data_IF_547950252065
#
_entry.id   IF_547950252065
#
_cell.length_a   1.000
_cell.length_b   1.000
_cell.length_c   1.000
_cell.angle_alpha   90.00
_cell.angle_beta   90.00
_cell.angle_gamma   90.00
#
_symmetry.space_group_name_H-M   'P 1'
#
loop_
_entity.id
_entity.type
_entity.pdbx_description
1 polymer ?
#
# COMPACT_ATOMS: atom_id res chain seq x y z
N UNK A 1 -15.83 4.63 11.81
CA UNK A 1 -15.39 4.99 10.75
C UNK A 1 -15.26 6.08 10.33
N UNK A 2 -14.85 7.17 10.05
CA UNK A 2 -15.17 8.83 9.65
C UNK A 2 -15.41 8.44 8.03
N UNK A 3 -16.62 9.13 7.65
CA UNK A 3 -16.99 8.60 6.40
C UNK A 3 -16.11 9.63 5.62
N UNK A 4 -15.00 9.86 6.13
CA UNK A 4 -13.79 10.79 4.92
C UNK A 4 -13.14 9.79 4.44
N UNK A 5 -12.85 10.54 3.08
CA UNK A 5 -11.57 9.12 2.14
C UNK A 5 -12.85 8.26 1.69
N UNK A 6 -13.94 8.04 1.69
CA UNK A 6 -14.24 7.23 0.35
C UNK A 6 -13.78 7.01 -1.11
N UNK A 7 -14.36 6.00 -1.81
CA UNK A 7 -13.86 5.73 -3.02
C UNK A 7 -15.32 6.16 -4.09
N UNK A 8 -15.36 6.12 -5.04
CA UNK A 8 -16.59 6.72 -5.92
C UNK A 8 -17.85 6.05 -5.51
N UNK A 9 -18.45 6.68 -5.74
CA UNK A 9 -19.85 5.85 -5.99
C UNK A 9 -20.45 4.84 -6.31
N UNK A 10 -21.46 3.68 -5.73
CA UNK A 10 -21.07 2.40 -6.16
C UNK A 10 -22.87 1.69 -6.08
N UNK A 11 -23.19 0.85 -5.81
CA UNK A 11 -24.78 0.41 -5.55
C UNK A 11 -24.77 -0.28 -4.34
N UNK A 12 -25.50 -0.54 -3.98
CA UNK A 12 -26.01 -1.62 -2.45
C UNK A 12 -25.71 -2.92 -3.07
N UNK A 13 -26.14 -3.66 -4.31
CA UNK A 13 -25.45 -5.07 -5.09
C UNK A 13 -24.17 -5.09 -4.70
N UNK A 14 -23.03 -3.90 -5.19
CA UNK A 14 -22.17 -4.43 -5.10
C UNK A 14 -21.50 -4.90 -3.90
N UNK A 15 -21.86 -3.62 -2.82
CA UNK A 15 -21.20 -4.21 -1.52
C UNK A 15 -21.96 -5.10 -0.78
N UNK A 16 -23.19 -5.38 -1.55
CA UNK A 16 -23.75 -7.00 -0.99
C UNK A 16 -22.93 -7.71 -1.16
N UNK A 17 -22.39 -7.88 -2.38
CA UNK A 17 -21.60 -8.89 -3.16
C UNK A 17 -20.17 -9.27 -2.48
N UNK A 18 -19.70 -8.05 -2.07
CA UNK A 18 -18.41 -8.21 -1.06
C UNK A 18 -18.56 -9.16 0.04
N UNK A 19 -19.78 -9.85 0.26
CA UNK A 19 -20.12 -10.65 1.82
C UNK A 19 -19.40 -9.91 2.69
N UNK A 20 -20.25 -8.17 2.75
CA UNK A 20 -19.57 -7.22 4.00
C UNK A 20 -20.97 -7.09 5.10
N UNK A 21 -20.56 -7.12 6.45
CA UNK A 21 -21.31 -7.06 7.03
C UNK A 21 -22.22 -6.12 6.98
N UNK A 22 -23.56 -5.87 7.59
CA UNK A 22 -24.40 -4.66 7.56
C UNK A 22 -24.07 -3.18 8.16
N UNK A 23 -23.39 -3.45 8.78
CA UNK A 23 -22.11 -2.15 9.71
C UNK A 23 -21.43 -1.67 9.05
N UNK A 24 -20.70 -2.15 8.06
CA UNK A 24 -19.89 -1.68 6.69
C UNK A 24 -20.76 -1.04 6.14
N UNK A 25 -21.58 -1.85 5.32
CA UNK A 25 -22.44 -1.16 4.17
C UNK A 25 -23.10 -0.12 4.76
N UNK A 26 -23.77 -0.26 5.80
CA UNK A 26 -24.25 1.54 6.64
C UNK A 26 -23.79 2.26 6.38
N UNK A 27 -22.14 2.34 6.97
CA UNK A 27 -21.12 3.00 7.22
C UNK A 27 -20.92 3.74 6.08
N UNK A 28 -20.68 3.14 5.05
CA UNK A 28 -20.39 3.42 3.22
C UNK A 28 -21.94 4.23 2.51
N UNK A 29 -23.34 4.50 3.04
CA UNK A 29 -23.83 5.12 3.00
C UNK A 29 -23.87 6.28 3.55
N UNK A 30 -23.60 7.64 2.54
CA UNK A 30 -23.16 8.80 3.01
C UNK A 30 -24.13 9.80 2.42
N UNK A 31 -24.74 10.42 2.83
CA UNK A 31 -26.09 11.20 1.76
C UNK A 31 -27.55 10.68 1.07
N UNK A 32 -27.17 9.47 1.54
CA UNK A 32 -28.35 8.57 0.24
C UNK A 32 -27.72 7.46 -0.58
N UNK A 33 -25.89 8.18 -0.69
CA UNK A 33 -25.66 7.39 -2.20
C UNK A 33 -24.93 6.38 -1.06
N UNK A 34 -24.37 5.20 -1.79
CA UNK A 34 -23.53 4.08 -1.61
C UNK A 34 -22.03 4.59 -1.94
N UNK A 35 -21.13 4.77 -1.49
CA UNK A 35 -19.58 4.79 -1.69
C UNK A 35 -18.76 3.59 -1.47
N UNK A 36 -17.53 3.12 -2.64
CA UNK A 36 -16.79 2.04 -2.46
C UNK A 36 -15.84 2.22 -0.94
N UNK A 37 -15.81 1.55 -0.12
CA UNK A 37 -15.16 0.89 0.99
C UNK A 37 -13.47 0.98 0.63
N UNK A 38 -12.62 2.22 0.27
CA UNK A 38 -11.55 2.29 -0.04
C UNK A 38 -10.40 2.39 1.73
N UNK A 39 -11.14 2.74 2.50
CA UNK A 39 -10.07 2.31 3.77
C UNK A 39 -10.34 0.57 4.14
N UNK A 40 -11.34 -0.34 3.46
CA UNK A 40 -10.82 -1.47 3.45
C UNK A 40 -10.13 -2.08 2.50
N UNK A 41 -9.87 -1.83 1.22
CA UNK A 41 -8.87 -2.10 0.35
C UNK A 41 -7.40 -2.03 1.00
N UNK A 42 -7.55 -0.34 1.83
CA UNK A 42 -6.14 0.12 2.61
C UNK A 42 -5.36 -1.00 2.89
N UNK A 43 -6.36 -1.26 4.18
CA UNK A 43 -6.61 -2.01 5.40
C UNK A 43 -6.02 -3.80 5.09
N UNK A 44 -6.53 -4.18 3.82
CA UNK A 44 -6.33 -5.28 3.34
C UNK A 44 -5.11 -5.32 2.90
N UNK A 45 -4.57 -4.41 2.02
CA UNK A 45 -3.31 -4.19 1.25
C UNK A 45 -2.18 -4.22 2.39
N UNK A 46 -2.34 -2.90 3.73
CA UNK A 46 -1.61 -3.45 4.69
C UNK A 46 -1.08 -4.50 5.16
N UNK A 47 -2.36 -5.10 5.50
CA UNK A 47 -2.28 -6.66 6.03
C UNK A 47 -1.27 -7.79 5.28
N UNK A 48 -1.66 -7.71 4.23
CA UNK A 48 -1.17 -8.36 3.05
C UNK A 48 0.40 -8.21 2.71
N UNK A 49 0.65 -6.72 2.80
CA UNK A 49 2.15 -6.64 2.75
C UNK A 49 2.96 -6.79 4.00
N UNK A 50 2.36 -6.84 5.43
CA UNK A 50 2.90 -7.03 6.63
C UNK A 50 3.27 -8.94 5.86
N UNK A 51 2.27 -9.40 5.98
CA UNK A 51 2.22 -10.98 6.04
C UNK A 51 3.35 -11.37 5.06
N UNK A 52 3.40 -10.43 4.11
CA UNK A 52 4.71 -10.74 2.78
C UNK A 52 5.79 -10.39 3.38
N UNK A 53 5.92 -9.44 3.40
CA UNK A 53 7.59 -9.13 4.22
C UNK A 53 7.81 -9.63 5.21
N UNK A 54 7.04 -10.02 6.25
CA UNK A 54 7.03 -10.58 7.49
C UNK A 54 7.74 -12.62 6.80
N UNK A 55 6.91 -12.60 6.00
CA UNK A 55 7.63 -14.01 5.65
C UNK A 55 8.50 -14.04 4.42
N UNK A 56 8.51 -13.09 3.96
CA UNK A 56 9.87 -12.98 3.08
C UNK A 56 11.38 -12.91 3.75
N UNK A 57 11.23 -12.15 4.84
CA UNK A 57 12.09 -11.69 5.55
C UNK A 57 13.12 -13.43 6.25
N UNK A 58 12.30 -14.56 6.59
CA UNK A 58 13.25 -15.67 6.34
C UNK A 58 13.85 -16.39 4.93
N UNK A 59 12.88 -16.13 4.30
CA UNK A 59 12.78 -17.03 3.02
C UNK A 59 14.23 -16.42 2.08
N UNK A 60 14.15 -15.22 2.16
CA UNK A 60 15.13 -14.57 0.93
C UNK A 60 16.18 -13.89 1.86
N UNK A 61 17.60 -13.76 0.97
CA UNK A 61 18.76 -14.02 1.56
C UNK A 61 19.02 -12.42 1.27
N UNK A 62 17.76 -11.41 1.85
CA UNK A 62 18.06 -10.32 2.02
C UNK A 62 19.09 -9.50 2.85
N UNK A 63 19.89 -8.34 2.19
CA UNK A 63 20.72 -7.60 3.12
C UNK A 63 20.21 -6.49 3.75
N UNK A 64 20.79 -6.25 4.55
CA UNK A 64 20.15 -4.90 5.75
C UNK A 64 20.00 -4.33 5.10
N UNK A 65 18.54 -3.59 5.68
CA UNK A 65 17.69 -2.67 4.90
C UNK A 65 17.00 -2.61 3.65
N UNK A 66 17.50 -4.12 2.61
CA UNK A 66 16.21 -4.36 1.31
C UNK A 66 14.64 -4.82 2.00
N UNK A 67 14.54 -4.98 3.33
CA UNK A 67 13.35 -5.04 3.67
C UNK A 67 12.69 -4.02 4.00
N UNK A 68 13.38 -2.76 4.24
CA UNK A 68 12.93 -1.81 4.17
C UNK A 68 12.69 -0.80 2.69
N UNK A 69 13.51 -1.13 2.04
CA UNK A 69 13.30 -0.92 0.34
C UNK A 69 11.73 -1.66 0.05
N UNK A 70 12.13 -3.28 0.37
CA UNK A 70 10.53 -3.64 -0.01
C UNK A 70 9.43 -3.33 0.57
N UNK A 71 9.68 -2.46 1.89
CA UNK A 71 8.34 -1.85 2.42
C UNK A 71 7.92 -0.62 1.21
N UNK A 72 9.04 0.24 1.08
CA UNK A 72 8.37 1.61 0.54
C UNK A 72 7.94 1.13 -0.88
N UNK A 73 8.54 -0.07 -1.57
CA UNK A 73 7.99 -0.34 -2.69
C UNK A 73 6.50 -0.95 -2.60
N UNK A 74 6.28 -1.34 -1.32
CA UNK A 74 5.23 -2.14 -1.74
C UNK A 74 4.06 -0.83 -1.04
N UNK A 75 4.45 -0.62 -0.56
CA UNK A 75 3.73 0.63 0.06
C UNK A 75 2.81 1.55 -0.99
N UNK A 76 4.57 1.89 -1.91
CA UNK A 76 4.47 2.99 -2.86
C UNK A 76 3.24 1.87 -3.84
N UNK A 77 2.88 0.77 -4.20
CA UNK A 77 2.27 0.49 -5.01
C UNK A 77 0.76 0.57 -4.61
N UNK A 78 0.61 0.24 -3.27
CA UNK A 78 -0.92 0.48 -2.70
C UNK A 78 -1.15 1.80 -2.83
N UNK A 79 -0.54 2.58 -2.34
CA UNK A 79 -0.39 3.75 -2.71
C UNK A 79 -0.73 4.55 -4.05
N UNK A 80 -0.29 4.33 -5.05
CA UNK A 80 -0.80 4.70 -6.35
C UNK A 80 -2.04 4.18 -6.74
N UNK A 81 -2.42 2.78 -6.24
CA UNK A 81 -4.08 2.05 -6.58
C UNK A 81 -4.93 2.37 -5.89
N UNK A 82 -4.66 2.64 -4.84
CA UNK A 82 -5.58 2.87 -3.87
C UNK A 82 -5.72 4.79 -3.57
N UNK A 83 -5.39 5.36 -3.72
CA UNK A 83 -4.47 6.43 -4.73
C UNK A 83 -5.85 6.45 -5.68
N UNK A 84 -5.27 5.91 -6.87
CA UNK A 84 -6.63 6.29 -8.31
C UNK A 84 -7.91 5.86 -7.42
N UNK A 85 -8.52 5.40 -6.85
CA UNK A 85 -10.02 5.34 -6.31
C UNK A 85 -10.48 6.09 -5.24
N UNK A 86 -9.67 6.72 -4.43
CA UNK A 86 -10.10 7.98 -4.12
C UNK A 86 -11.13 8.84 -4.93
N UNK A 87 -11.74 10.07 -4.21
CA UNK A 87 -12.33 11.18 -4.83
C UNK A 87 -11.71 12.81 -4.51
N UNK A 88 -11.46 12.69 -2.67
CA UNK A 88 -11.10 13.32 -2.06
C UNK A 88 -9.71 13.63 -2.16
N UNK A 89 -8.29 13.75 -3.07
CA UNK A 89 -7.42 14.08 -3.06
C UNK A 89 -7.12 15.26 -3.58
N UNK A 90 -5.67 15.67 -3.31
CA UNK A 90 -5.06 17.00 -3.79
C UNK A 90 -4.37 16.47 -5.33
N UNK A 91 -4.99 17.11 -5.95
CA UNK A 91 -4.47 16.78 -7.29
C UNK A 91 -3.37 17.76 -7.96
N UNK A 92 -2.22 17.06 -8.63
CA UNK A 92 -1.07 17.80 -9.10
C UNK A 92 -1.19 17.12 -10.94
N UNK A 93 -1.72 17.76 -11.54
CA UNK A 93 -1.89 18.03 -12.78
C UNK A 93 -2.76 16.95 -13.25
N UNK A 94 -2.13 15.98 -13.90
CA UNK A 94 -3.23 14.63 -14.68
C UNK A 94 -3.39 13.59 -13.24
N UNK A 95 -2.05 13.82 -12.38
CA UNK A 95 -2.23 12.95 -11.26
C UNK A 95 -2.17 13.26 -9.64
N UNK A 96 -2.89 12.54 -8.98
CA UNK A 96 -2.64 12.93 -7.56
C UNK A 96 -1.13 13.12 -6.63
N UNK A 97 -0.84 13.96 -5.91
CA UNK A 97 0.24 14.55 -5.11
C UNK A 97 1.10 13.05 -4.61
N UNK A 98 0.11 12.13 -4.32
CA UNK A 98 0.57 10.83 -3.30
C UNK A 98 0.79 9.76 -4.60
N UNK A 99 0.49 9.79 -5.67
CA UNK A 99 0.88 9.40 -7.16
C UNK A 99 2.00 9.61 -7.65
N UNK A 100 2.08 10.97 -7.70
CA UNK A 100 3.44 11.17 -7.54
C UNK A 100 4.42 10.88 -7.21
N UNK A 101 4.15 11.25 -5.62
CA UNK A 101 4.94 10.71 -4.16
C UNK A 101 5.49 9.28 -4.57
N UNK A 102 4.41 8.50 -4.69
CA UNK A 102 4.71 6.95 -4.67
C UNK A 102 5.44 6.65 -5.79
N UNK A 103 5.69 7.05 -6.75
CA UNK A 103 6.42 6.65 -8.09
C UNK A 103 7.75 7.22 -8.12
N UNK A 104 7.72 8.34 -7.09
CA UNK A 104 9.37 8.84 -6.99
C UNK A 104 10.36 8.22 -6.25
N UNK A 105 9.39 7.51 -4.49
CA UNK A 105 10.02 6.84 -3.97
C UNK A 105 9.91 4.69 -4.21
N UNK A 106 9.10 4.69 -5.04
CA UNK A 106 9.72 3.18 -5.82
C UNK A 106 10.73 3.30 -6.46
N UNK A 107 11.07 4.31 -7.43
CA UNK A 107 12.40 4.57 -8.53
C UNK A 107 13.66 4.91 -7.78
N UNK A 108 13.14 5.79 -6.58
CA UNK A 108 14.40 6.13 -5.58
C UNK A 108 14.69 4.70 -4.82
N UNK A 109 13.74 3.68 -4.47
CA UNK A 109 13.99 2.40 -3.48
C UNK A 109 14.80 1.49 -4.23
N UNK A 110 14.03 1.72 -5.37
CA UNK A 110 14.65 0.43 -6.96
C UNK A 110 16.04 0.83 -6.74
N UNK A 111 16.53 2.12 -7.45
CA UNK A 111 18.23 3.20 -7.12
C UNK A 111 18.75 2.18 -6.43
N UNK A 112 18.59 2.55 -5.04
CA UNK A 112 19.05 2.23 -3.96
C UNK A 112 19.56 0.78 -3.75
N UNK A 113 18.05 -0.01 -4.29
CA UNK A 113 18.78 -1.35 -4.11
C UNK A 113 19.86 -1.91 -5.14
N UNK A 114 19.25 -1.61 -6.50
CA UNK A 114 20.34 -1.64 -7.83
C UNK A 114 21.67 -1.65 -7.20
N UNK A 115 22.21 -0.30 -6.21
CA UNK A 115 23.15 0.50 -6.77
C UNK A 115 23.86 -0.35 -5.43
N UNK A 116 23.00 -0.69 -4.24
CA UNK A 116 24.05 -1.64 -2.83
C UNK A 116 24.06 -2.70 -3.43
N UNK A 117 23.50 -3.72 -4.23
CA UNK A 117 23.54 -4.82 -4.98
C UNK A 117 24.76 -4.42 -5.52
N UNK A 118 25.46 -3.87 -6.28
CA UNK A 118 26.04 -3.90 -7.41
C UNK A 118 27.86 -3.12 -6.46
N UNK A 119 27.45 -2.44 -5.80
CA UNK A 119 28.82 -1.61 -5.41
C UNK A 119 29.16 -2.12 -3.78
N UNK A 120 28.06 -2.74 -3.06
CA UNK A 120 27.89 -3.09 -1.48
C UNK A 120 28.02 -4.81 -1.89
N UNK A 121 28.51 -5.18 -2.19
CA UNK A 121 28.07 -7.33 -2.56
C UNK A 121 28.42 -7.69 -1.11
N UNK A 122 29.41 -6.79 -0.44
CA UNK A 122 29.30 -7.69 1.38
C UNK A 122 28.55 -7.34 2.01
N UNK A 123 28.04 -6.69 2.09
CA UNK A 123 26.51 -5.98 2.81
C UNK A 123 26.30 -7.27 3.89
N UNK A 124 26.25 -7.19 5.02
CA UNK A 124 25.58 -8.27 5.72
C UNK A 124 24.25 -9.09 5.66
N UNK A 125 23.69 -9.86 5.57
CA UNK A 125 22.72 -10.57 5.53
C UNK A 125 21.85 -10.13 6.48
N UNK A 126 20.58 -9.55 6.10
CA UNK A 126 19.93 -8.87 7.33
C UNK A 126 19.60 -9.58 8.40
N UNK A 127 19.77 -11.22 8.53
CA UNK A 127 19.76 -12.09 9.52
C UNK A 127 20.96 -12.24 10.73
N UNK A 128 22.34 -11.66 9.65
CA UNK A 128 23.56 -11.91 10.40
C UNK A 128 23.67 -10.64 11.43
N UNK A 129 22.43 -9.41 11.04
CA UNK A 129 22.49 -8.14 12.19
C UNK A 129 22.01 -8.48 13.76
N UNK A 130 21.44 -9.71 13.79
CA UNK A 130 20.49 -10.09 15.25
C UNK A 130 21.52 -10.53 16.04
N UNK A 131 22.79 -11.23 15.42
CA UNK A 131 23.51 -12.00 16.67
C UNK A 131 24.74 -10.75 17.01
N UNK A 132 24.69 -9.56 16.98
CA UNK A 132 25.38 -8.50 17.96
C UNK A 132 24.86 -7.82 18.39
#
# INVERSE_FOLDING_TARGET
MNQEAHGRATTLTFLQGLHLPSFIINQMRIDGVYYQPTFLYESVWDVLGFLLLFSLRHKLPFKQGEIFLSYVIWYGCGRFVIEGMRTDSLMLGPLRVSQWLSVIFIIIALGIWAYRRYYNPLNPAYLAAKNK
#
